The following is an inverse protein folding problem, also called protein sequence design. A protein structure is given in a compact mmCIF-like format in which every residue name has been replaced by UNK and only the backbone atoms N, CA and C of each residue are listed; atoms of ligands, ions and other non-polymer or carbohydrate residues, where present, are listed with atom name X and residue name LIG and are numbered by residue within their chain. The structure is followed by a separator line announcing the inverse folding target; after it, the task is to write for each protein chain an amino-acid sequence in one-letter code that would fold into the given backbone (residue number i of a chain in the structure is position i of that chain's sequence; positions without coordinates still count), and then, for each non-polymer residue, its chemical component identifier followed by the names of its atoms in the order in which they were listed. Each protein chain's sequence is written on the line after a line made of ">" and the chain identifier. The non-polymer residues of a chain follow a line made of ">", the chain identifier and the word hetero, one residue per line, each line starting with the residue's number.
data_IF_072671109810
#
_entry.id   IF_072671109810
#
_cell.length_a   1.000
_cell.length_b   1.000
_cell.length_c   1.000
_cell.angle_alpha   90.00
_cell.angle_beta   90.00
_cell.angle_gamma   90.00
#
_symmetry.space_group_name_H-M   'P 1'
#
loop_
_entity.id
_entity.type
_entity.pdbx_description
1 polymer ?
#
# COMPACT_ATOMS: atom_id res chain seq x y z
N UNK A 1 2.39 -4.69 16.17
CA UNK A 1 1.66 -3.85 15.35
C UNK A 1 1.99 -4.54 13.89
N UNK A 2 0.68 -4.23 13.31
CA UNK A 2 0.62 -5.09 12.01
C UNK A 2 1.33 -4.76 10.83
N UNK A 3 2.06 -5.77 10.04
CA UNK A 3 2.49 -5.52 8.45
C UNK A 3 1.09 -5.53 7.77
N UNK A 4 1.05 -4.04 6.90
CA UNK A 4 0.62 -4.01 5.96
C UNK A 4 1.18 -4.09 4.96
N UNK A 5 0.52 -5.56 3.69
CA UNK A 5 1.14 -6.09 2.68
C UNK A 5 0.51 -5.05 1.60
N UNK A 6 1.17 -4.27 0.64
CA UNK A 6 0.61 -3.64 -0.62
C UNK A 6 1.19 -4.05 -1.86
N UNK A 7 0.23 -4.90 -2.32
CA UNK A 7 0.90 -5.21 -3.87
C UNK A 7 0.26 -5.37 -4.87
N UNK A 8 -0.17 -6.03 -5.94
CA UNK A 8 -0.42 -6.14 -7.01
C UNK A 8 -0.18 -7.15 -7.95
N UNK A 9 -0.93 -7.95 -8.45
CA UNK A 9 -0.38 -8.96 -9.48
C UNK A 9 -0.35 -8.48 -10.70
N UNK A 10 -0.42 -7.14 -11.07
CA UNK A 10 -0.18 -6.38 -12.28
C UNK A 10 0.52 -5.04 -11.88
N UNK A 11 1.25 -4.69 -12.72
CA UNK A 11 1.81 -3.30 -13.05
C UNK A 11 1.50 -2.13 -13.00
N UNK A 12 1.66 -1.26 -12.36
CA UNK A 12 1.16 -0.09 -12.82
C UNK A 12 -0.25 0.47 -12.79
N UNK A 13 -0.83 -0.23 -11.57
CA UNK A 13 -1.94 -0.28 -11.16
C UNK A 13 -2.11 1.39 -10.04
N UNK A 14 -1.26 1.72 -9.79
CA UNK A 14 -1.38 2.71 -8.48
C UNK A 14 -0.81 2.12 -6.88
N UNK A 15 -0.39 1.06 -6.80
CA UNK A 15 -0.26 0.58 -5.52
C UNK A 15 0.89 1.11 -4.84
N UNK A 16 1.61 1.68 -5.43
CA UNK A 16 2.37 2.77 -4.47
C UNK A 16 2.00 3.94 -4.11
N UNK A 17 0.85 4.12 -5.19
CA UNK A 17 -0.07 5.38 -4.60
C UNK A 17 -0.81 5.54 -3.42
N UNK A 18 -1.24 4.36 -3.49
CA UNK A 18 -2.13 4.46 -2.12
C UNK A 18 -1.60 3.53 -1.14
N UNK A 19 -0.26 3.17 -1.15
CA UNK A 19 0.34 2.73 0.34
C UNK A 19 1.00 3.85 0.63
N UNK A 20 1.55 5.06 -0.08
CA UNK A 20 1.80 6.49 0.40
C UNK A 20 0.35 7.13 0.98
N UNK A 21 -0.84 6.88 0.92
CA UNK A 21 -1.94 7.30 0.63
C UNK A 21 -2.43 6.76 2.55
N UNK A 22 -2.76 5.63 2.00
CA UNK A 22 -2.56 4.84 3.77
C UNK A 22 -1.74 5.46 4.49
N UNK A 23 -0.40 5.16 3.97
CA UNK A 23 0.42 5.63 5.71
C UNK A 23 0.41 6.84 6.06
N UNK A 24 -0.05 8.06 5.33
CA UNK A 24 -0.31 9.06 5.63
C UNK A 24 -1.77 9.17 6.22
N UNK A 25 -2.66 8.67 5.75
CA UNK A 25 -4.17 8.78 6.25
C UNK A 25 -3.69 7.84 7.71
N UNK A 26 -3.26 7.17 8.08
CA UNK A 26 -3.26 7.09 9.39
C UNK A 26 -2.43 7.16 10.50
N UNK A 27 -1.04 8.24 9.88
CA UNK A 27 -0.15 8.76 10.61
C UNK A 27 -1.16 10.17 11.00
N UNK A 28 -2.14 10.70 9.89
CA UNK A 28 -2.41 11.72 10.13
C UNK A 28 -4.16 11.19 11.12
N UNK A 29 -4.09 10.36 11.68
CA UNK A 29 -5.33 9.71 12.83
C UNK A 29 -4.31 9.11 13.92
N UNK A 30 -2.68 9.94 13.79
CA UNK A 30 -2.14 9.68 15.38
C UNK A 30 -1.35 8.32 15.36
N UNK A 31 -1.70 7.37 14.15
CA UNK A 31 -0.83 6.02 14.76
C UNK A 31 0.73 6.43 13.97
N UNK A 32 1.48 6.00 14.98
CA UNK A 32 2.80 5.33 14.35
C UNK A 32 3.25 4.49 13.60
N UNK A 33 3.49 5.36 12.16
CA UNK A 33 3.58 4.93 11.03
C UNK A 33 5.18 4.43 10.09
N UNK A 34 5.86 3.71 9.66
CA UNK A 34 6.96 3.33 8.59
C UNK A 34 6.58 2.54 7.62
N UNK A 35 6.88 3.16 6.38
CA UNK A 35 6.41 2.65 5.30
C UNK A 35 7.56 2.41 4.35
N UNK A 36 7.86 0.85 3.88
CA UNK A 36 9.41 0.57 3.22
C UNK A 36 8.72 0.55 2.09
N UNK A 37 9.95 0.93 0.99
CA UNK A 37 9.78 0.94 -0.63
C UNK A 37 10.69 -0.27 -1.23
N UNK A 38 9.79 -1.17 -1.34
CA UNK A 38 11.09 -2.39 -1.61
C UNK A 38 11.12 -2.48 -3.37
N UNK A 39 10.47 -1.43 -4.04
CA UNK A 39 10.34 -1.34 -5.33
C UNK A 39 11.66 -1.16 -6.04
N UNK A 40 12.46 -1.18 -7.28
CA UNK A 40 13.15 -0.85 -7.73
C UNK A 40 13.05 0.93 -8.41
N UNK A 41 11.36 1.18 -8.61
CA UNK A 41 11.80 2.67 -8.85
C UNK A 41 11.68 3.43 -7.85
N UNK A 42 11.49 3.34 -6.72
CA UNK A 42 11.99 4.50 -5.76
C UNK A 42 10.95 5.55 -5.95
N UNK A 43 9.09 4.92 -6.05
CA UNK A 43 8.47 5.79 -6.35
C UNK A 43 7.90 6.47 -4.91
N UNK A 44 7.87 5.20 -4.65
CA UNK A 44 6.90 5.59 -3.12
C UNK A 44 6.82 7.25 -2.44
N UNK A 45 8.30 7.81 -2.21
CA UNK A 45 8.93 9.49 -1.86
C UNK A 45 7.99 10.11 -2.45
N UNK A 46 7.74 9.86 -3.78
CA UNK A 46 7.35 11.20 -4.77
C UNK A 46 5.88 11.57 -4.12
N UNK A 47 5.22 10.18 -3.98
CA UNK A 47 4.07 10.93 -3.17
C UNK A 47 3.66 11.30 -1.85
N UNK A 48 5.20 11.69 -1.30
CA UNK A 48 5.26 12.64 -0.11
C UNK A 48 5.54 13.96 -0.53
N UNK A 49 5.60 14.22 -1.88
CA UNK A 49 6.54 15.28 -2.32
C UNK A 49 7.64 15.68 -2.00
N UNK A 50 8.23 14.50 -2.15
CA UNK A 50 9.79 14.64 -2.36
C UNK A 50 10.09 14.86 -3.90
N UNK A 51 11.33 15.12 -4.21
CA UNK A 51 12.08 15.25 -5.93
C UNK A 51 12.59 13.68 -5.89
N UNK A 52 12.71 13.79 -6.88
CA UNK A 52 13.30 12.02 -7.28
C UNK A 52 14.92 11.99 -7.11
N UNK A 53 15.43 12.81 -7.37
CA UNK A 53 16.70 12.98 -6.70
C UNK A 53 17.35 12.87 -4.75
N UNK A 54 15.91 13.22 -4.39
CA UNK A 54 15.98 12.93 -2.58
C UNK A 54 16.32 11.44 -2.65
N UNK A 55 17.26 10.91 -1.71
CA UNK A 55 17.73 9.66 -1.36
C UNK A 55 16.38 9.72 0.21
N UNK A 56 16.06 8.13 -0.14
CA UNK A 56 15.46 8.19 1.65
C UNK A 56 16.92 6.97 1.93
N UNK A 57 16.74 6.57 3.62
CA UNK A 57 17.79 5.47 4.21
C UNK A 57 17.51 4.29 3.50
N UNK A 58 18.12 3.62 3.18
CA UNK A 58 17.98 2.27 2.90
C UNK A 58 18.37 1.31 4.04
N UNK A 59 17.29 0.78 4.37
CA UNK A 59 17.13 -0.50 5.14
C UNK A 59 18.37 -1.33 5.28
N UNK A 60 18.91 -1.20 6.17
CA UNK A 60 19.89 -2.30 6.59
C UNK A 60 19.84 -3.51 8.06
N UNK A 61 18.59 -3.24 8.65
CA UNK A 61 18.40 -3.62 9.89
C UNK A 61 17.10 -3.59 10.58
N UNK A 62 16.59 -4.30 11.41
CA UNK A 62 15.11 -3.52 11.59
C UNK A 62 15.42 -2.32 13.06
N UNK A 63 16.77 -1.52 12.94
CA UNK A 63 17.17 -0.55 13.86
C UNK A 63 17.03 0.67 12.70
N UNK A 64 17.32 0.05 11.70
CA UNK A 64 17.20 1.61 10.44
C UNK A 64 16.46 2.86 11.13
N UNK A 65 16.89 3.47 10.99
CA UNK A 65 16.01 5.01 11.04
C UNK A 65 15.83 5.64 9.84
N UNK A 66 14.51 5.88 9.20
CA UNK A 66 14.31 6.47 8.28
C UNK A 66 14.00 8.05 8.17
N UNK A 67 13.70 8.42 7.47
CA UNK A 67 13.24 9.91 7.22
C UNK A 67 11.93 10.41 7.32
N UNK A 68 11.56 11.49 8.13
CA UNK A 68 10.15 11.38 8.36
C UNK A 68 9.51 12.62 7.27
N UNK A 69 8.60 12.62 7.19
CA UNK A 69 7.93 13.21 6.28
C UNK A 69 6.31 13.11 6.48
N UNK A 70 5.44 14.09 6.74
CA UNK A 70 4.34 14.65 7.01
C UNK A 70 3.81 13.13 8.13
N UNK A 71 4.72 13.31 9.11
CA UNK A 71 4.59 12.43 10.22
C UNK A 71 4.54 10.12 9.92
N UNK A 72 4.93 10.15 8.84
CA UNK A 72 5.21 9.01 8.11
C UNK A 72 6.82 8.32 7.98
N UNK A 73 7.62 7.57 8.36
CA UNK A 73 8.83 7.36 8.59
C UNK A 73 9.18 6.39 7.02
N UNK A 74 10.11 7.05 6.13
CA UNK A 74 10.32 6.41 5.03
C UNK A 74 11.72 5.99 5.18
N UNK A 75 11.78 4.44 4.58
CA UNK A 75 12.73 3.26 4.02
C UNK A 75 12.54 3.06 2.84
N UNK A 76 14.20 2.68 2.33
CA UNK A 76 14.17 2.15 0.81
C UNK A 76 14.52 0.28 1.16
N UNK A 77 13.56 -0.19 1.39
CA UNK A 77 13.90 -2.16 0.97
C UNK A 77 14.95 -2.60 0.49
N UNK A 78 14.34 -2.10 -1.09
CA UNK A 78 15.00 -2.28 -2.42
C UNK A 78 16.48 -3.24 -2.24
N UNK A 79 17.52 -2.20 -1.87
CA UNK A 79 18.59 -2.47 -1.59
C UNK A 79 19.35 -3.86 -0.64
N UNK A 80 18.35 -4.15 0.60
CA UNK A 80 18.25 -4.92 1.22
C UNK A 80 17.80 -6.62 0.57
N UNK A 81 16.72 -5.98 -0.06
CA UNK A 81 16.12 -7.93 -0.59
C UNK A 81 17.75 -7.21 -1.84
N UNK A 82 18.01 -7.37 -2.68
CA UNK A 82 18.85 -7.28 -3.64
C UNK A 82 20.04 -8.08 -3.12
N UNK A 83 20.52 -7.76 -1.56
CA UNK A 83 21.80 -8.08 -1.20
C UNK A 83 21.54 -9.46 -0.90
N UNK A 84 20.06 -9.95 -0.04
CA UNK A 84 19.74 -10.82 0.59
C UNK A 84 19.72 -10.22 2.36
N UNK A 85 20.34 -9.71 2.32
CA UNK A 85 20.14 -8.77 3.85
C UNK A 85 18.70 -9.00 4.19
N UNK A 86 17.79 -9.00 3.54
CA UNK A 86 16.29 -8.86 3.94
C UNK A 86 16.25 -10.30 4.58
N UNK A 87 16.73 -11.13 3.88
CA UNK A 87 16.65 -12.55 3.87
C UNK A 87 16.89 -13.11 5.06
N UNK A 88 18.16 -12.77 5.57
CA UNK A 88 19.03 -12.94 6.59
C UNK A 88 18.23 -12.12 7.98
N UNK A 89 17.54 -11.27 7.69
CA UNK A 89 16.93 -10.42 8.44
C UNK A 89 15.62 -11.04 8.88
N UNK A 90 15.32 -11.85 8.17
CA UNK A 90 13.70 -12.62 8.51
C UNK A 90 14.39 -13.76 8.97
N UNK A 91 15.35 -14.29 8.82
CA UNK A 91 15.77 -15.65 9.24
C UNK A 91 16.29 -15.51 10.67
N UNK A 92 16.33 -14.30 11.35
CA UNK A 92 17.42 -14.37 12.12
C UNK A 92 16.29 -14.37 13.77
N UNK A 93 15.60 -14.92 13.94
CA UNK A 93 14.74 -14.76 14.95
C UNK A 93 13.29 -14.96 15.03
N UNK A 94 12.75 -15.88 16.17
CA UNK A 94 11.53 -15.94 16.70
C UNK A 94 11.05 -15.08 16.65
N UNK A 95 11.49 -13.84 16.48
CA UNK A 95 10.18 -12.31 16.27
C UNK A 95 10.79 -11.55 15.06
N UNK A 96 9.79 -11.12 14.10
CA UNK A 96 9.34 -10.76 12.92
C UNK A 96 10.30 -9.70 13.49
N UNK A 97 11.15 -9.32 11.69
CA UNK A 97 11.51 -7.61 12.27
C UNK A 97 10.02 -6.30 12.46
N UNK A 98 8.93 -6.95 12.37
CA UNK A 98 7.44 -6.04 12.13
C UNK A 98 7.32 -6.22 13.55
N UNK A 99 7.74 -7.19 14.53
CA UNK A 99 7.28 -7.09 16.01
C UNK A 99 7.13 -5.72 16.84
N UNK A 100 7.26 -4.83 16.38
CA UNK A 100 7.23 -3.15 16.79
C UNK A 100 5.79 -2.97 17.24
N UNK A 101 5.76 -1.86 17.75
CA UNK A 101 4.35 -1.04 18.20
C UNK A 101 3.77 -0.14 16.92
N UNK A 102 5.14 0.12 15.75
CA UNK A 102 4.81 0.82 14.46
C UNK A 102 3.87 -0.22 13.45
N UNK A 103 2.87 0.89 12.90
CA UNK A 103 2.49 -0.02 11.53
C UNK A 103 3.51 0.34 10.54
N UNK A 104 3.63 -0.79 9.99
CA UNK A 104 4.67 -1.24 8.41
C UNK A 104 3.80 -1.35 7.79
N UNK A 105 3.53 -0.58 6.82
CA UNK A 105 3.18 -0.53 5.40
C UNK A 105 4.93 -1.39 4.20
N UNK A 106 4.29 -1.98 3.83
CA UNK A 106 5.32 -2.77 2.60
C UNK A 106 5.22 -2.77 1.12
N UNK A 107 5.53 -1.47 0.21
CA UNK A 107 5.23 -1.30 -1.05
C UNK A 107 5.76 -2.15 -1.85
N UNK A 108 5.50 -3.40 -2.55
CA UNK A 108 5.88 -4.28 -3.49
C UNK A 108 5.98 -4.46 -4.40
N UNK A 109 6.91 -4.40 -5.71
CA UNK A 109 6.10 -4.37 -7.00
C UNK A 109 5.50 -5.65 -7.22
N UNK A 110 4.91 -5.30 -8.79
CA UNK A 110 3.93 -6.57 -8.65
C UNK A 110 4.80 -8.24 -9.44
N UNK A 111 5.54 -7.35 -10.29
CA UNK A 111 6.78 -9.06 -10.41
C UNK A 111 7.85 -9.60 -9.21
N UNK A 112 8.16 -9.05 -8.09
CA UNK A 112 8.38 -9.54 -7.01
C UNK A 112 7.87 -10.67 -6.52
N UNK A 113 7.32 -11.66 -6.64
CA UNK A 113 6.66 -12.56 -6.15
C UNK A 113 6.96 -13.40 -5.23
N UNK A 114 8.34 -13.26 -4.59
CA UNK A 114 9.41 -13.72 -4.42
C UNK A 114 9.47 -13.38 -2.56
N UNK A 115 9.58 -11.84 -2.66
CA UNK A 115 9.26 -10.88 -1.70
C UNK A 115 8.29 -11.11 -0.87
N UNK A 116 7.22 -10.87 -1.80
CA UNK A 116 5.72 -11.25 -1.35
C UNK A 116 5.51 -12.13 -0.68
N UNK A 117 5.60 -13.48 -1.24
CA UNK A 117 5.68 -14.54 -0.13
C UNK A 117 6.35 -14.57 0.85
N UNK A 118 7.47 -14.24 0.91
CA UNK A 118 8.18 -14.10 2.09
C UNK A 118 7.58 -13.13 2.93
N UNK A 119 6.81 -12.10 2.52
CA UNK A 119 6.20 -11.33 3.77
C UNK A 119 5.27 -12.05 3.80
N UNK A 120 4.21 -12.46 3.15
CA UNK A 120 2.60 -12.73 3.80
C UNK A 120 2.49 -13.50 4.85
N UNK A 121 2.90 -14.49 5.25
CA UNK A 121 3.18 -15.36 6.91
C UNK A 121 2.88 -14.03 8.13
N UNK A 122 3.97 -13.29 7.83
CA UNK A 122 4.12 -11.81 8.68
C UNK A 122 2.41 -10.78 8.30
N UNK A 123 2.73 -10.88 7.29
CA UNK A 123 1.44 -9.26 7.07
C UNK A 123 -0.18 -10.02 7.80
N UNK A 124 -0.34 -8.84 8.51
CA UNK A 124 -1.73 -8.50 9.71
C UNK A 124 -2.64 -8.79 8.33
N UNK A 125 -2.59 -7.88 7.22
CA UNK A 125 -3.79 -7.58 6.23
C UNK A 125 -2.57 -7.79 4.54
N UNK A 126 -2.86 -8.07 3.62
CA UNK A 126 -2.28 -8.31 2.47
C UNK A 126 -3.53 -7.07 1.58
N UNK A 127 -2.83 -5.97 1.28
CA UNK A 127 -3.65 -4.87 0.46
C UNK A 127 -3.62 -5.28 -0.84
N UNK A 128 -4.29 -5.64 -1.68
CA UNK A 128 -4.41 -5.98 -3.16
C UNK A 128 -5.18 -4.85 -4.09
N UNK A 129 -3.69 -4.48 -4.77
CA UNK A 129 -4.90 -3.04 -5.38
C UNK A 129 -5.53 -3.65 -7.47
N UNK A 130 -6.31 -3.50 -7.28
CA UNK A 130 -6.95 -3.73 -8.74
C UNK A 130 -7.35 -2.63 -9.48
N UNK A 131 -7.15 -2.91 -10.98
CA UNK A 131 -7.85 -1.65 -11.94
C UNK A 131 -9.24 -2.15 -12.67
N UNK A 132 -9.93 -1.71 -13.15
CA UNK A 132 -11.02 -2.12 -13.80
C UNK A 132 -10.34 -2.24 -15.61
N UNK A 133 -10.04 -3.24 -15.76
CA UNK A 133 -9.12 -3.58 -16.94
C UNK A 133 -9.48 -5.08 -17.03
N UNK A 134 -8.79 -5.25 -18.36
CA UNK A 134 -8.91 -6.82 -18.87
C UNK A 134 -7.81 -7.44 -18.32
N UNK A 135 -6.49 -6.38 -17.82
CA UNK A 135 -5.70 -7.13 -17.66
C UNK A 135 -5.04 -7.76 -16.50
N UNK A 136 -6.03 -6.76 -15.21
CA UNK A 136 -6.19 -6.67 -13.98
C UNK A 136 -7.50 -7.75 -13.67
N UNK A 137 -7.85 -8.66 -14.08
CA UNK A 137 -9.01 -9.34 -14.39
C UNK A 137 -8.56 -10.35 -14.70
N UNK A 138 -8.04 -10.46 -15.66
CA UNK A 138 -7.31 -11.87 -15.76
C UNK A 138 -6.32 -12.81 -15.43
N UNK A 139 -5.29 -11.65 -14.39
CA UNK A 139 -4.39 -11.74 -13.80
C UNK A 139 -5.24 -12.69 -12.39
N UNK A 140 -6.43 -12.66 -12.13
CA UNK A 140 -7.15 -13.19 -10.36
C UNK A 140 -7.61 -14.64 -11.46
N UNK A 141 -7.44 -14.77 -12.36
CA UNK A 141 -8.00 -16.37 -12.90
C UNK A 141 -6.78 -17.26 -12.68
N UNK A 142 -5.52 -16.87 -12.70
CA UNK A 142 -4.31 -17.27 -11.93
C UNK A 142 -4.00 -16.95 -10.56
N UNK A 143 -4.92 -16.91 -9.78
CA UNK A 143 -5.33 -17.27 -8.34
C UNK A 143 -6.15 -18.71 -8.36
N UNK A 144 -5.17 -19.76 -8.09
CA UNK A 144 -5.38 -20.85 -7.60
C UNK A 144 -5.45 -20.65 -6.18
N UNK A 145 -7.14 -21.42 -5.25
CA UNK A 145 -6.93 -21.61 -4.00
C UNK A 145 -5.70 -22.37 -3.62
N UNK A 146 -4.62 -21.76 -2.21
CA UNK A 146 -4.07 -22.89 -1.81
C UNK A 146 -2.25 -22.33 -2.63
N UNK A 147 -2.43 -20.91 -3.82
CA UNK A 147 -1.24 -20.80 -4.37
C UNK A 147 -0.80 -19.24 -3.51
N UNK A 148 0.61 -19.13 -3.01
CA UNK A 148 0.32 -18.12 -2.37
C UNK A 148 0.80 -16.87 -3.10
N UNK A 149 0.29 -16.87 -4.12
CA UNK A 149 -0.08 -15.10 -4.53
C UNK A 149 -1.91 -14.83 -4.27
N UNK A 150 -2.22 -15.23 -3.07
CA UNK A 150 -3.49 -14.70 -2.71
C UNK A 150 -3.90 -15.60 -1.53
N UNK A 151 -4.05 -14.90 -0.34
CA UNK A 151 -4.27 -15.38 0.87
C UNK A 151 -5.62 -15.25 0.86
N UNK A 152 -6.81 -15.58 0.41
CA UNK A 152 -8.15 -14.90 0.67
C UNK A 152 -8.30 -14.31 2.14
N UNK A 153 -7.96 -15.27 3.10
CA UNK A 153 -8.47 -14.94 4.17
C UNK A 153 -7.92 -13.35 4.77
N UNK A 154 -6.88 -13.22 5.26
CA UNK A 154 -5.68 -11.85 4.82
C UNK A 154 -5.86 -10.79 4.04
N UNK A 155 -6.39 -11.20 2.84
CA UNK A 155 -6.58 -10.11 1.63
C UNK A 155 -7.43 -9.59 1.54
N UNK A 156 -7.89 -8.11 1.48
CA UNK A 156 -8.61 -7.36 0.96
C UNK A 156 -8.04 -6.53 -0.65
N UNK A 157 -9.21 -6.11 -1.05
CA UNK A 157 -9.55 -5.67 -2.41
C UNK A 157 -9.77 -4.21 -2.17
N UNK A 158 -8.83 -3.74 -2.89
CA UNK A 158 -9.33 -2.01 -3.43
C UNK A 158 -9.40 -1.73 -5.22
N UNK A 159 -10.23 -1.39 -5.75
CA UNK A 159 -10.75 -1.08 -7.27
C UNK A 159 -10.27 0.26 -7.44
N UNK A 160 -9.21 0.72 -8.04
CA UNK A 160 -8.16 2.11 -8.17
C UNK A 160 -9.09 2.29 -9.21
N UNK A 161 -8.55 3.54 -9.67
CA UNK A 161 -8.73 4.07 -10.82
C UNK A 161 -10.18 4.04 -11.30
N UNK A 162 -11.19 3.71 -10.86
CA UNK A 162 -12.56 3.85 -11.23
C UNK A 162 -13.29 4.78 -12.02
N UNK A 163 -13.84 4.57 -13.53
CA UNK A 163 -14.29 5.79 -14.07
C UNK A 163 -16.18 5.51 -13.93
N UNK A 164 -16.83 6.09 -13.69
CA UNK A 164 -18.12 5.70 -13.83
C UNK A 164 -18.65 5.64 -15.36
N UNK A 165 -18.20 6.78 -15.69
CA UNK A 165 -18.60 6.87 -17.32
C UNK A 165 -18.31 6.09 -18.00
N UNK A 166 -17.49 4.98 -18.20
CA UNK A 166 -16.79 3.51 -18.46
C UNK A 166 -17.43 2.47 -18.76
N UNK A 167 -18.48 1.68 -19.42
CA UNK A 167 -19.14 0.66 -19.13
C UNK A 167 -18.28 -0.62 -18.55
N UNK A 168 -17.07 -0.47 -18.71
CA UNK A 168 -15.98 -1.48 -18.47
C UNK A 168 -15.74 -1.56 -17.00
N UNK A 169 -15.40 -0.68 -16.53
CA UNK A 169 -15.25 -0.09 -15.11
C UNK A 169 -16.70 -0.53 -14.13
N UNK A 170 -17.48 0.30 -14.53
CA UNK A 170 -18.94 -0.04 -14.15
C UNK A 170 -19.39 -1.86 -13.91
N UNK A 171 -19.20 -2.25 -15.24
CA UNK A 171 -19.22 -4.01 -14.84
C UNK A 171 -18.00 -4.57 -14.28
N UNK A 172 -16.58 -3.92 -14.29
CA UNK A 172 -15.60 -4.51 -13.06
C UNK A 172 -16.57 -4.34 -12.04
N UNK A 173 -16.70 -3.37 -11.73
CA UNK A 173 -17.37 -3.22 -10.01
C UNK A 173 -18.21 -4.41 -9.72
N UNK A 174 -18.69 -4.15 -10.37
CA UNK A 174 -20.13 -5.07 -10.03
C UNK A 174 -19.85 -6.14 -9.97
N UNK A 175 -19.12 -6.64 -11.10
CA UNK A 175 -18.10 -8.17 -10.86
C UNK A 175 -17.22 -8.33 -9.74
N UNK A 176 -16.25 -7.35 -9.32
CA UNK A 176 -15.56 -7.71 -8.47
C UNK A 176 -16.04 -7.65 -6.94
N UNK A 177 -17.38 -6.81 -7.10
CA UNK A 177 -18.19 -6.77 -5.40
C UNK A 177 -19.23 -8.24 -5.28
N UNK A 178 -19.33 -8.80 -6.15
CA UNK A 178 -19.75 -10.08 -6.42
C UNK A 178 -18.93 -11.22 -5.84
N UNK A 179 -17.64 -10.98 -6.61
CA UNK A 179 -16.84 -12.08 -6.35
C UNK A 179 -16.34 -12.02 -4.88
N UNK A 180 -15.89 -10.97 -4.49
CA UNK A 180 -15.11 -11.01 -3.36
C UNK A 180 -15.81 -10.23 -1.69
N UNK A 181 -16.95 -9.52 -1.88
CA UNK A 181 -17.88 -9.57 -1.43
C UNK A 181 -17.25 -8.70 -0.22
N UNK A 182 -17.37 -8.54 0.96
CA UNK A 182 -16.83 -7.53 1.74
C UNK A 182 -15.34 -7.42 1.78
N UNK A 183 -14.59 -8.57 0.99
CA UNK A 183 -13.25 -8.03 1.30
C UNK A 183 -12.75 -6.92 -0.43
N UNK A 184 -13.58 -6.59 -0.89
CA UNK A 184 -13.75 -5.69 -1.81
C UNK A 184 -13.64 -4.50 -1.23
N UNK A 185 -13.04 -3.90 0.15
CA UNK A 185 -13.34 -3.08 0.81
C UNK A 185 -13.34 -1.16 0.86
N UNK A 186 -12.72 -1.41 -0.49
CA UNK A 186 -13.17 0.15 -0.81
C UNK A 186 -12.88 0.62 -2.94
N UNK A 187 -13.26 1.85 -3.18
CA UNK A 187 -13.07 1.83 -4.55
C UNK A 187 -12.33 3.12 -4.71
N UNK A 188 -11.56 3.57 -5.44
CA UNK A 188 -10.86 4.77 -5.71
C UNK A 188 -11.01 5.00 -7.22
N UNK A 189 -11.66 6.52 -7.40
CA UNK A 189 -12.58 7.17 -8.52
C UNK A 189 -10.89 7.62 -9.16
N UNK A 190 -10.76 7.50 -10.57
CA UNK A 190 -9.67 7.97 -11.55
C UNK A 190 -10.00 9.20 -11.28
N UNK A 191 -8.98 10.22 -11.01
CA UNK A 191 -8.44 11.52 -11.51
C UNK A 191 -7.52 12.01 -11.74
N UNK A 192 -6.92 12.59 -12.86
CA UNK A 192 -5.97 13.31 -13.82
C UNK A 192 -5.22 13.78 -12.44
N UNK A 193 -5.90 14.71 -12.03
CA UNK A 193 -5.13 15.60 -10.37
C UNK A 193 -3.77 14.48 -9.60
N UNK A 194 -4.25 13.80 -9.40
CA UNK A 194 -2.80 12.42 -9.51
C UNK A 194 -2.05 12.65 -9.84
N UNK A 195 -2.03 12.22 -11.04
CA UNK A 195 -0.68 12.38 -11.96
C UNK A 195 0.12 13.37 -11.77
N UNK A 196 -1.46 15.01 -12.41
CA UNK A 196 -0.70 16.31 -12.05
C UNK A 196 -0.02 16.64 -11.09
N UNK A 197 0.04 16.06 -9.77
CA UNK A 197 0.21 16.57 -8.70
C UNK A 197 1.71 15.51 -7.93
N UNK A 198 1.57 14.72 -8.63
CA UNK A 198 3.04 13.57 -9.00
C UNK A 198 4.19 14.42 -9.53
N UNK A 199 3.87 14.73 -11.09
CA UNK A 199 4.50 15.84 -11.73
C UNK A 199 4.88 16.85 -11.43
N UNK A 200 4.34 17.29 -10.26
CA UNK A 200 4.54 18.88 -9.82
C UNK A 200 5.22 18.59 -8.80
N UNK A 201 5.70 17.41 -8.43
CA UNK A 201 5.76 17.38 -6.76
C UNK A 201 5.21 17.89 -5.60
N UNK A 202 4.34 17.77 -5.66
CA UNK A 202 2.99 18.27 -4.58
C UNK A 202 2.17 16.58 -4.20
N UNK A 203 2.05 16.64 -2.98
CA UNK A 203 0.99 15.47 -2.66
C UNK A 203 -0.15 16.51 -3.07
N UNK A 204 -1.25 15.38 -3.33
CA UNK A 204 -2.55 15.64 -4.15
C UNK A 204 -3.30 16.50 -2.85
N UNK A 205 -3.16 16.12 -1.71
CA UNK A 205 -4.14 17.28 -0.95
C UNK A 205 -3.61 18.39 -0.71
N UNK A 206 -2.50 19.14 -1.47
CA UNK A 206 -1.91 20.39 -1.44
C UNK A 206 -1.90 20.58 -3.16
N UNK A 207 -2.30 19.82 -4.07
CA UNK A 207 -2.26 20.38 -5.34
C UNK A 207 -3.60 20.48 -5.97
N UNK A 208 -5.09 19.30 -5.20
CA UNK A 208 -6.22 19.67 -5.74
C UNK A 208 -7.41 19.40 -4.01
N UNK A 209 -6.78 19.99 -3.77
CA UNK A 209 -7.89 19.95 -2.15
C UNK A 209 -9.17 19.64 -2.37
N UNK A 210 -10.15 19.77 -3.97
CA UNK A 210 -11.38 19.44 -4.16
C UNK A 210 -11.41 17.68 -5.16
N UNK A 211 -9.82 17.53 -5.28
CA UNK A 211 -10.22 15.89 -5.83
C UNK A 211 -10.98 14.92 -5.14
N UNK A 212 -11.42 14.26 -6.17
CA UNK A 212 -12.77 13.48 -6.18
C UNK A 212 -12.09 12.06 -5.44
N UNK A 213 -10.90 11.91 -5.63
CA UNK A 213 -10.05 10.30 -4.86
C UNK A 213 -9.88 10.72 -3.16
N UNK A 214 -9.84 12.05 -2.82
CA UNK A 214 -9.69 12.32 -1.50
C UNK A 214 -10.67 11.71 -0.52
N UNK A 215 -11.84 11.89 -0.39
CA UNK A 215 -12.68 11.19 0.09
C UNK A 215 -13.13 9.96 -0.04
N UNK A 216 -12.26 8.94 -0.98
CA UNK A 216 -12.75 7.40 -1.48
C UNK A 216 -11.29 7.20 -0.46
N UNK A 217 -10.10 8.11 -0.51
CA UNK A 217 -8.96 7.41 0.08
C UNK A 217 -9.18 7.44 1.29
N UNK A 218 -10.01 8.45 2.41
CA UNK A 218 -10.72 8.40 3.62
C UNK A 218 -11.49 7.17 3.80
N UNK A 219 -12.45 6.85 3.02
CA UNK A 219 -12.77 5.79 3.19
C UNK A 219 -12.05 4.29 3.27
N UNK A 220 -11.57 4.51 2.64
CA UNK A 220 -10.72 3.44 2.42
C UNK A 220 -9.42 3.32 3.50
N UNK A 221 -8.98 3.93 3.74
CA UNK A 221 -8.13 4.44 5.62
C UNK A 221 -9.23 4.06 6.82
N UNK A 222 -10.32 4.58 6.66
CA UNK A 222 -11.44 3.94 7.95
C UNK A 222 -11.11 2.63 7.34
N UNK A 223 -11.91 1.83 6.48
CA UNK A 223 -11.87 0.76 5.98
C UNK A 223 -10.36 -0.71 6.83
N UNK A 224 -9.63 0.20 6.42
CA UNK A 224 -7.98 -1.07 6.83
C UNK A 224 -7.91 -0.34 7.88
N UNK A 225 -8.21 0.22 8.85
CA UNK A 225 -8.02 0.83 10.18
C UNK A 225 -9.16 -0.53 10.85
N UNK A 226 -10.43 -0.24 10.75
CA UNK A 226 -11.33 -1.03 10.63
C UNK A 226 -10.65 -2.64 11.12
N UNK A 227 -10.61 -2.98 9.53
CA UNK A 227 -10.19 -3.97 9.30
C UNK A 227 -8.66 -5.07 10.33
N UNK A 228 -8.14 -4.15 10.34
CA UNK A 228 -6.57 -3.86 10.91
C UNK A 228 -6.90 -4.33 12.44
N UNK A 229 -8.22 -3.83 13.24
CA UNK A 229 -8.56 -3.36 14.74
C UNK A 229 -7.86 -2.32 15.52
N UNK A 230 -7.55 -1.60 14.28
CA UNK A 230 -7.04 -0.09 14.68
C UNK A 230 -7.66 0.73 15.38
N UNK A 231 -7.92 0.75 17.09
CA UNK A 231 -8.33 1.66 17.56
C UNK A 231 -7.62 3.34 17.09
N UNK A 232 -8.90 4.09 16.92
CA UNK A 232 -8.30 5.79 17.23
C UNK A 232 -7.22 6.44 18.29
N UNK A 233 -5.99 6.53 17.71
CA UNK A 233 -5.40 7.18 19.24
C UNK A 233 -6.23 9.08 19.73
N UNK A 234 -6.84 8.57 20.42
CA UNK A 234 -7.07 9.62 21.20
C UNK A 234 -6.02 10.93 21.69
N UNK A 235 -6.00 12.10 20.82
CA UNK A 235 -5.11 13.42 21.55
C UNK A 235 -5.27 13.09 23.39
N UNK A 236 -3.95 12.97 23.65
CA UNK A 236 -3.50 13.41 24.55
C UNK A 236 -4.37 14.88 25.05
N UNK A 237 -5.41 14.94 26.12
CA UNK A 237 -6.35 16.23 26.82
C UNK A 237 -5.02 17.21 26.94
N UNK A 238 -4.67 18.00 26.66
CA UNK A 238 -4.00 18.79 27.24
C UNK A 238 -4.57 19.72 28.56
#
# INVERSE_FOLDING_TARGET
>A
MPLILCHSPVGGVGTTFLTARLALGLAARGHDVSAIDFTHADALKLFFGMLPAQEIPAMTDATTEGIVVDGVELLSGYAAVQSGAFGRLMARSGASPFDSERIVLADVASADVALKTSLLPHAALHLCTLVPQPTSLAALAKVQPGTPTIDLEQTVFVLNQVDDTRKLSRHSQIFLRALFGDNLIATVRRDEAVNEALASSQPIVRYAKQSVVLPDLEAMTDAIQARCGLTAVSEPAE
#
